data_IF_981013050152
#
_entry.id   IF_981013050152
#
_cell.length_a   1.000
_cell.length_b   1.000
_cell.length_c   1.000
_cell.angle_alpha   90.00
_cell.angle_beta   90.00
_cell.angle_gamma   90.00
#
_symmetry.space_group_name_H-M   'P 1'
#
loop_
_entity.id
_entity.type
_entity.pdbx_description
1 polymer ?
#
# COMPACT_ATOMS: atom_id res chain seq x y z
N UNK A 1 -6.48 20.22 -21.66
CA UNK A 1 -5.70 19.11 -20.53
C UNK A 1 -5.96 19.39 -19.12
N UNK A 2 -6.93 18.14 -18.41
CA UNK A 2 -6.97 18.03 -17.09
C UNK A 2 -6.49 16.61 -16.85
N UNK A 3 -5.23 16.40 -16.43
CA UNK A 3 -4.78 15.45 -15.85
C UNK A 3 -4.72 15.47 -14.20
N UNK A 4 -5.65 15.54 -13.61
CA UNK A 4 -5.89 15.85 -12.03
C UNK A 4 -6.90 14.77 -11.07
N UNK A 5 -8.14 14.06 -11.94
CA UNK A 5 -9.22 13.36 -11.13
C UNK A 5 -8.63 12.16 -11.18
N UNK A 6 -7.76 11.39 -11.70
CA UNK A 6 -7.31 9.78 -12.40
C UNK A 6 -6.31 9.68 -11.11
N UNK A 7 -5.32 10.59 -11.39
CA UNK A 7 -3.85 10.46 -10.45
C UNK A 7 -4.44 10.61 -8.53
N UNK A 8 -5.24 11.50 -8.75
CA UNK A 8 -5.98 11.31 -6.82
C UNK A 8 -6.64 9.99 -6.40
N UNK A 9 -7.55 9.46 -7.42
CA UNK A 9 -7.66 8.01 -6.85
C UNK A 9 -7.09 7.45 -7.01
N UNK A 10 -5.86 7.26 -7.68
CA UNK A 10 -4.75 6.02 -7.29
C UNK A 10 -3.98 6.33 -5.93
N UNK A 11 -3.59 7.00 -5.52
CA UNK A 11 -2.82 7.71 -4.35
C UNK A 11 -3.74 7.25 -3.41
N UNK A 12 -5.21 7.12 -3.31
CA UNK A 12 -6.44 7.30 -2.33
C UNK A 12 -6.52 6.13 -2.32
N UNK A 13 -6.55 5.19 -3.36
CA UNK A 13 -6.81 3.79 -3.69
C UNK A 13 -5.55 3.38 -2.88
N UNK A 14 -4.48 3.27 -3.34
CA UNK A 14 -3.15 2.44 -3.09
C UNK A 14 -2.94 3.06 -1.26
N UNK A 15 -3.62 4.03 -0.81
CA UNK A 15 -3.43 4.20 0.90
C UNK A 15 -4.40 2.88 1.18
N UNK A 16 -5.90 3.11 0.77
CA UNK A 16 -7.09 2.06 1.26
C UNK A 16 -6.02 0.67 0.81
N UNK A 17 -5.97 0.29 -0.18
CA UNK A 17 -5.50 -1.44 -0.33
C UNK A 17 -4.10 -1.47 0.37
N UNK A 18 -3.25 -0.14 1.25
CA UNK A 18 -2.29 -0.86 2.16
C UNK A 18 -2.91 -0.90 3.54
N UNK A 19 -3.62 -0.15 3.74
CA UNK A 19 -4.39 -0.46 5.17
C UNK A 19 -4.95 -1.77 5.13
N UNK A 20 -5.82 -2.20 4.32
CA UNK A 20 -6.24 -3.38 4.61
C UNK A 20 -5.08 -4.55 4.37
N UNK A 21 -4.07 -4.74 3.07
CA UNK A 21 -3.09 -5.31 3.38
C UNK A 21 -2.34 -5.68 5.00
N UNK A 22 -1.81 -4.30 5.90
CA UNK A 22 -1.79 -3.90 6.98
C UNK A 22 -2.63 -4.71 8.04
N UNK A 23 -3.74 -4.71 8.24
CA UNK A 23 -4.77 -4.92 8.73
C UNK A 23 -4.95 -6.51 8.69
N UNK A 24 -5.15 -7.39 7.85
CA UNK A 24 -4.83 -9.02 7.59
C UNK A 24 -3.27 -9.19 8.17
N UNK A 25 -2.31 -8.52 8.40
CA UNK A 25 -1.40 -9.04 8.81
C UNK A 25 -1.45 -9.31 9.88
N UNK A 26 -1.46 -8.09 11.01
CA UNK A 26 -2.38 -7.74 12.02
C UNK A 26 -3.02 -8.56 12.65
N UNK A 27 -4.10 -8.87 12.22
CA UNK A 27 -5.10 -10.14 12.51
C UNK A 27 -3.96 -11.81 12.66
N UNK A 28 -3.12 -11.93 11.34
CA UNK A 28 -2.23 -12.87 11.21
C UNK A 28 -1.48 -13.31 12.49
N UNK A 29 -0.94 -12.09 13.03
CA UNK A 29 0.44 -12.26 14.27
C UNK A 29 -0.48 -12.04 14.98
N UNK A 30 -1.60 -11.60 15.85
CA UNK A 30 -2.14 -11.11 16.93
C UNK A 30 -3.15 -12.94 17.02
N UNK A 31 -3.69 -13.67 16.17
CA UNK A 31 -4.56 -14.87 16.33
C UNK A 31 -3.21 -15.88 16.40
N UNK A 32 -1.93 -15.82 16.27
CA UNK A 32 -1.20 -16.98 15.60
C UNK A 32 -1.43 -18.84 15.39
N UNK A 33 -2.43 -18.45 14.67
CA UNK A 33 -3.28 -19.25 13.93
C UNK A 33 -3.16 -20.34 12.82
N UNK A 34 -3.12 -21.25 13.30
CA UNK A 34 -3.84 -22.44 12.40
C UNK A 34 -5.01 -22.47 12.23
N UNK A 35 -5.99 -21.33 11.56
CA UNK A 35 -6.81 -21.30 11.04
C UNK A 35 -6.78 -19.96 9.30
N UNK A 36 -6.97 -21.00 8.72
CA UNK A 36 -7.19 -20.14 7.98
C UNK A 36 -8.04 -18.75 8.11
N UNK A 37 -7.22 -16.97 7.86
CA UNK A 37 -7.78 -15.46 8.35
C UNK A 37 -9.25 -15.81 7.12
N UNK A 38 -10.02 -15.53 7.60
CA UNK A 38 -11.52 -15.02 7.55
C UNK A 38 -11.55 -13.59 6.53
N UNK A 39 -10.47 -13.66 5.64
CA UNK A 39 -10.37 -12.21 4.66
C UNK A 39 -11.71 -12.53 3.61
N UNK A 40 -12.03 -11.78 3.51
CA UNK A 40 -13.21 -11.65 2.86
C UNK A 40 -12.52 -11.30 1.18
N UNK A 41 -12.76 -11.44 -0.08
CA UNK A 41 -12.36 -11.42 -1.40
C UNK A 41 -11.90 -10.33 -1.52
N UNK A 42 -12.80 -9.13 -1.47
CA UNK A 42 -12.14 -7.83 -1.38
C UNK A 42 -11.38 -7.20 -0.72
N UNK A 43 -11.08 -7.95 0.84
CA UNK A 43 -9.77 -7.44 1.50
C UNK A 43 -8.48 -8.39 0.89
N UNK A 44 -8.59 -9.23 0.17
CA UNK A 44 -7.90 -10.14 -0.76
C UNK A 44 -7.47 -9.06 -1.74
N UNK A 45 -8.72 -9.02 -2.64
CA UNK A 45 -8.25 -7.97 -3.55
C UNK A 45 -7.43 -6.80 -3.27
N UNK A 46 -7.53 -5.89 -2.42
CA UNK A 46 -7.71 -4.80 -2.07
C UNK A 46 -5.80 -4.99 -1.47
N UNK A 47 -5.97 -5.84 -0.74
CA UNK A 47 -4.32 -6.28 -0.20
C UNK A 47 -3.33 -6.90 -1.60
N UNK A 48 -3.74 -7.34 -2.92
CA UNK A 48 -3.33 -8.03 -3.85
C UNK A 48 -2.91 -6.70 -4.37
N UNK A 49 -3.53 -5.65 -4.88
CA UNK A 49 -3.19 -4.29 -5.15
C UNK A 49 -2.05 -3.78 -4.32
N UNK A 50 -2.14 -3.81 -2.96
CA UNK A 50 -1.07 -2.96 -2.92
C UNK A 50 0.06 -3.84 -3.30
N UNK A 51 -0.09 -4.98 -2.57
CA UNK A 51 1.18 -5.63 -3.18
C UNK A 51 1.72 -5.62 -4.81
N UNK A 52 1.20 -5.74 -5.64
CA UNK A 52 1.20 -5.41 -6.95
C UNK A 52 1.81 -4.03 -7.17
N UNK A 53 1.46 -2.93 -6.59
CA UNK A 53 1.98 -1.71 -7.11
C UNK A 53 3.10 -1.52 -6.61
N UNK A 54 3.73 -2.01 -5.59
CA UNK A 54 4.68 -1.99 -4.70
C UNK A 54 5.90 -2.82 -5.39
N UNK A 55 5.47 -3.96 -5.39
CA UNK A 55 6.48 -5.27 -6.76
C UNK A 55 6.75 -4.37 -7.78
N UNK A 56 6.20 -3.70 -8.83
CA UNK A 56 6.61 -3.17 -9.34
C UNK A 56 7.07 -1.64 -9.61
N UNK A 57 6.96 -1.38 -8.35
CA UNK A 57 7.55 -0.02 -8.06
C UNK A 57 9.15 -0.19 -7.82
N UNK A 58 9.26 -1.33 -7.02
CA UNK A 58 10.66 -1.86 -6.19
C UNK A 58 11.50 -2.13 -7.17
N UNK A 59 10.59 -2.83 -8.64
CA UNK A 59 11.26 -3.26 -9.77
C UNK A 59 11.80 -2.67 -10.62
N UNK A 60 11.25 -1.43 -10.49
CA UNK A 60 11.63 -0.21 -11.90
C UNK A 60 12.75 1.14 -10.72
N UNK A 61 12.27 1.24 -9.81
CA UNK A 61 13.22 2.36 -8.51
C UNK A 61 13.63 1.66 -7.70
N UNK A 62 14.71 2.62 -7.54
CA UNK A 62 16.07 2.58 -6.35
C UNK A 62 15.32 2.28 -4.95
N UNK A 63 14.32 1.24 -4.56
CA UNK A 63 13.81 0.97 -3.14
C UNK A 63 14.55 -0.14 -2.68
N UNK A 64 15.61 0.43 -1.94
CA UNK A 64 16.82 -0.30 -1.69
C UNK A 64 16.74 -1.76 -0.50
N UNK A 65 15.36 -0.95 0.49
CA UNK A 65 14.86 -1.13 1.77
C UNK A 65 14.32 -2.65 1.30
N UNK A 66 14.48 -4.06 1.77
CA UNK A 66 14.72 -5.49 1.39
C UNK A 66 12.82 -5.79 1.84
N UNK A 67 12.39 -4.88 2.98
CA UNK A 67 11.63 -5.07 3.43
C UNK A 67 9.97 -4.34 2.95
N UNK A 68 9.47 -4.94 2.04
CA UNK A 68 8.12 -4.21 1.32
C UNK A 68 7.18 -4.17 1.99
N UNK A 69 7.32 -5.02 3.45
CA UNK A 69 5.86 -4.40 4.24
C UNK A 69 5.93 -3.67 5.25
N UNK A 70 7.16 -2.60 4.99
CA UNK A 70 7.47 -1.77 6.10
C UNK A 70 7.03 -0.55 5.06
N UNK A 71 7.39 -0.64 3.30
CA UNK A 71 6.73 0.60 2.71
C UNK A 71 5.31 0.58 2.46
N UNK A 72 4.63 -0.83 2.84
CA UNK A 72 3.53 -0.99 2.96
C UNK A 72 2.93 -0.08 4.05
N UNK A 73 2.86 -0.53 5.09
CA UNK A 73 2.97 0.47 6.54
C UNK A 73 2.75 1.83 6.32
N UNK A 74 3.82 2.17 6.17
CA UNK A 74 4.27 3.74 6.11
C UNK A 74 2.93 4.48 4.96
N UNK A 75 2.47 3.75 3.86
CA UNK A 75 1.41 4.12 3.10
C UNK A 75 0.21 4.05 3.68
N UNK A 76 0.16 2.95 4.22
CA UNK A 76 -1.29 3.21 5.71
C UNK A 76 -1.50 4.08 6.33
N UNK A 77 -0.42 4.34 6.75
CA UNK A 77 -0.46 5.39 7.75
C UNK A 77 -0.65 6.91 7.93
N UNK A 78 -0.96 6.97 6.23
CA UNK A 78 -1.00 8.65 5.21
C UNK A 78 -2.32 8.94 5.31
N UNK A 79 -2.65 10.39 5.62
CA UNK A 79 -4.19 10.23 5.57
C UNK A 79 -4.73 11.12 4.26
N UNK A 80 -6.06 10.62 3.83
CA UNK A 80 -6.39 10.82 3.14
C UNK A 80 -6.13 11.92 2.24
N UNK A 81 -6.04 13.12 3.10
CA UNK A 81 -5.98 14.27 2.86
C UNK A 81 -4.00 15.07 2.31
N UNK A 82 -3.43 13.94 2.30
CA UNK A 82 -2.41 14.10 2.07
C UNK A 82 -2.11 13.68 0.94
N UNK A 83 -3.48 12.14 0.56
CA UNK A 83 -3.23 11.94 -0.77
C UNK A 83 -4.01 12.47 -1.94
N UNK A 84 -4.68 13.30 -1.79
CA UNK A 84 -5.47 14.53 -2.62
C UNK A 84 -4.26 15.32 -2.69
N UNK A 85 -2.98 15.50 -2.34
CA UNK A 85 -2.19 16.43 -2.87
C UNK A 85 -0.66 15.88 -2.93
N UNK A 86 -0.63 14.81 -3.52
CA UNK A 86 0.55 14.20 -3.81
C UNK A 86 0.09 13.23 -4.90
N UNK A 87 0.84 13.12 -6.39
CA UNK A 87 0.73 11.76 -7.08
C UNK A 87 1.35 10.86 -6.39
N UNK A 88 0.68 9.51 -7.30
CA UNK A 88 1.20 8.61 -7.19
C UNK A 88 2.76 7.64 -6.92
N UNK A 89 3.36 8.71 -7.58
CA UNK A 89 4.94 8.28 -7.61
C UNK A 89 5.56 9.02 -6.70
N UNK A 90 5.15 10.31 -6.31
CA UNK A 90 5.53 11.42 -4.71
C UNK A 90 5.17 9.92 -3.79
N UNK A 91 4.30 9.63 -3.50
CA UNK A 91 3.92 8.42 -2.58
C UNK A 91 4.40 7.42 -2.30
N UNK A 92 4.42 6.82 -3.75
CA UNK A 92 5.75 5.41 -3.64
C UNK A 92 7.17 5.86 -3.38
N UNK A 93 7.86 6.90 -3.82
CA UNK A 93 8.86 7.35 -3.28
C UNK A 93 9.11 8.13 -2.04
N UNK A 94 7.96 8.72 -1.73
CA UNK A 94 7.99 9.24 -0.46
C UNK A 94 7.98 7.94 1.30
N UNK A 95 7.25 6.91 0.44
CA UNK A 95 7.57 5.92 1.38
C UNK A 95 8.57 4.93 1.44
N UNK A 96 8.87 5.14 0.48
CA UNK A 96 10.09 4.36 -0.15
C UNK A 96 11.57 4.77 0.74
N UNK A 97 12.38 3.92 1.76
CA UNK A 97 13.38 4.03 2.75
C UNK A 97 14.48 4.49 1.91
N UNK A 98 14.90 5.35 1.17
CA UNK A 98 16.47 5.39 0.59
C UNK A 98 17.07 4.91 1.59
N UNK A 99 17.77 3.75 1.73
CA UNK A 99 19.27 3.75 2.87
C UNK A 99 20.35 3.99 1.62
#
# INVERSE_FOLDING_TARGET
MAPTTQARDRSERLIQSCHELVGIYAKRDEKNLLAGVTTSVSEALQAGYCMGVLDEYRRHDRCYSRDWFTQARKIADMSEDYSKRISLNDLLEFSCERS
#
